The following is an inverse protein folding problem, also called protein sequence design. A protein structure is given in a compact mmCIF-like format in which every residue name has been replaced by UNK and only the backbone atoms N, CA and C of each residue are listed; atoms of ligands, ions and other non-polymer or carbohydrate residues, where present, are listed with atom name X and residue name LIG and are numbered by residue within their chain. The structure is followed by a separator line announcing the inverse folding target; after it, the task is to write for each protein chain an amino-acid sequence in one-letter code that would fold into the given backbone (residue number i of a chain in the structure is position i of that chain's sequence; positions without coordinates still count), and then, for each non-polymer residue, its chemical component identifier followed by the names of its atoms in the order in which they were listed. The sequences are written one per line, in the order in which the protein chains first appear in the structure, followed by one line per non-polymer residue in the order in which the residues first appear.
data_IF_358126909246
#
_entry.id   IF_358126909246
#
_cell.length_a   1.000
_cell.length_b   1.000
_cell.length_c   1.000
_cell.angle_alpha   90.00
_cell.angle_beta   90.00
_cell.angle_gamma   90.00
#
_symmetry.space_group_name_H-M   'P 1'
#
loop_
_entity.id
_entity.type
_entity.pdbx_description
1 polymer ?
#
# COMPACT_ATOMS: atom_id res chain seq x y z
N UNK A 1 13.40 14.90 -13.20
CA UNK A 1 12.40 13.46 -13.04
C UNK A 1 11.15 14.26 -12.55
N UNK A 2 10.15 13.91 -12.83
CA UNK A 2 8.47 13.81 -12.10
C UNK A 2 8.31 12.84 -11.48
N UNK A 3 9.09 12.92 -10.01
CA UNK A 3 8.82 12.40 -8.78
C UNK A 3 7.46 12.64 -8.85
N UNK A 4 6.21 11.35 -9.25
CA UNK A 4 4.97 11.60 -8.04
C UNK A 4 4.81 11.48 -6.94
N UNK A 5 5.37 12.53 -6.51
CA UNK A 5 4.52 12.39 -5.15
C UNK A 5 3.25 11.91 -4.88
N UNK A 6 2.64 11.21 -4.65
CA UNK A 6 1.33 10.44 -4.17
C UNK A 6 1.37 10.90 -2.63
N UNK A 7 0.92 12.23 -2.43
CA UNK A 7 0.91 12.16 -0.51
C UNK A 7 -0.64 11.64 0.09
N UNK A 8 -0.24 10.41 0.08
CA UNK A 8 -1.65 10.06 0.58
C UNK A 8 -1.74 10.90 2.00
N UNK A 9 -3.23 10.99 2.22
CA UNK A 9 -3.57 12.06 2.92
C UNK A 9 -3.67 11.18 4.71
N UNK A 10 -3.16 11.56 5.95
CA UNK A 10 -3.32 10.74 7.10
C UNK A 10 -3.97 10.54 7.11
N UNK A 11 -5.55 10.71 6.94
CA UNK A 11 -6.77 9.96 7.04
C UNK A 11 -6.99 8.85 6.35
N UNK A 12 -6.40 8.68 5.09
CA UNK A 12 -6.56 7.10 4.17
C UNK A 12 -5.51 6.93 5.09
N UNK A 13 -4.15 7.22 5.34
CA UNK A 13 -3.21 6.11 5.77
C UNK A 13 -3.51 5.48 7.47
N UNK A 14 -4.14 6.30 7.93
CA UNK A 14 -4.96 5.40 9.08
C UNK A 14 -5.95 4.50 8.60
N UNK A 15 -6.69 4.23 7.80
CA UNK A 15 -7.71 3.96 7.55
C UNK A 15 -7.34 2.38 6.86
N UNK A 16 -6.28 2.69 5.80
CA UNK A 16 -5.45 1.82 5.50
C UNK A 16 -4.65 0.31 6.58
N UNK A 17 -4.40 1.53 8.06
CA UNK A 17 -3.36 0.61 8.85
C UNK A 17 -4.56 -0.40 9.65
N UNK A 18 -5.93 0.97 9.76
CA UNK A 18 -6.88 -0.04 10.51
C UNK A 18 -7.78 -1.14 9.78
N UNK A 19 -7.84 -1.25 8.57
CA UNK A 19 -8.47 -2.39 7.66
C UNK A 19 -7.32 -3.22 7.37
N UNK A 20 -5.89 -3.34 7.21
CA UNK A 20 -5.18 -4.38 6.93
C UNK A 20 -5.30 -5.47 8.39
N UNK A 21 -5.61 -4.85 9.93
CA UNK A 21 -6.35 -6.02 11.17
C UNK A 21 -7.28 -6.87 10.65
N UNK A 22 -8.04 -6.11 9.60
CA UNK A 22 -9.42 -6.71 9.74
C UNK A 22 -9.41 -7.55 7.96
N UNK A 23 -8.42 -7.32 7.41
CA UNK A 23 -8.56 -8.21 5.95
C UNK A 23 -7.84 -9.18 6.14
N UNK A 24 -8.54 -10.50 6.11
CA UNK A 24 -8.09 -11.72 6.07
C UNK A 24 -6.72 -12.04 5.21
N UNK A 25 -6.25 -11.81 4.31
CA UNK A 25 -5.57 -11.69 3.69
C UNK A 25 -4.10 -10.90 4.01
N UNK A 26 -4.37 -10.05 4.54
CA UNK A 26 -3.31 -9.05 5.11
C UNK A 26 -3.08 -9.07 6.72
N UNK A 27 -4.10 -9.37 7.48
CA UNK A 27 -3.67 -9.27 9.04
C UNK A 27 -2.46 -10.19 9.50
N UNK A 28 -2.22 -11.13 8.99
CA UNK A 28 -0.97 -12.26 9.15
C UNK A 28 0.08 -11.98 8.89
N UNK A 29 0.02 -11.28 7.21
CA UNK A 29 1.63 -10.98 6.87
C UNK A 29 2.28 -9.43 7.55
N UNK A 30 0.77 -8.50 8.06
CA UNK A 30 0.83 -7.36 8.43
C UNK A 30 1.50 -7.35 9.66
N UNK A 31 1.05 -8.08 11.00
CA UNK A 31 1.45 -8.76 12.33
C UNK A 31 2.97 -9.37 12.39
N UNK A 32 2.91 -10.18 11.16
CA UNK A 32 4.44 -10.49 11.05
C UNK A 32 5.27 -9.42 10.15
N UNK A 33 4.68 -8.33 9.67
CA UNK A 33 5.87 -7.47 8.94
C UNK A 33 6.04 -6.27 10.05
N UNK A 34 5.07 -6.87 10.93
CA UNK A 34 5.47 -5.67 12.28
C UNK A 34 6.32 -6.43 13.58
N UNK A 35 6.31 -7.72 13.44
CA UNK A 35 7.61 -8.51 14.34
C UNK A 35 8.46 -8.59 13.75
N UNK A 36 9.00 -8.05 12.59
CA UNK A 36 10.33 -8.50 12.07
C UNK A 36 10.93 -7.29 12.18
N UNK A 37 12.12 -7.09 12.92
CA UNK A 37 13.18 -6.10 13.68
C UNK A 37 13.91 -5.85 12.48
N UNK A 38 14.00 -6.52 11.02
CA UNK A 38 14.24 -5.45 10.02
C UNK A 38 13.03 -6.22 8.97
N UNK A 39 12.57 -5.60 8.38
CA UNK A 39 11.61 -5.60 7.78
C UNK A 39 11.98 -6.51 6.52
N UNK A 40 12.93 -5.93 6.21
CA UNK A 40 13.77 -6.87 4.73
C UNK A 40 14.30 -8.19 4.73
N UNK A 41 14.28 -9.05 5.90
CA UNK A 41 15.06 -10.26 5.93
C UNK A 41 14.57 -11.24 5.20
N UNK A 42 16.07 -11.38 4.52
CA UNK A 42 16.30 -12.29 3.65
C UNK A 42 15.07 -13.59 3.34
N UNK A 43 13.82 -13.33 2.79
CA UNK A 43 12.84 -14.70 2.65
C UNK A 43 11.63 -14.15 2.90
N UNK A 44 11.10 -13.00 3.39
CA UNK A 44 10.05 -12.00 3.81
C UNK A 44 9.62 -11.42 2.20
N UNK A 45 8.65 -11.53 1.77
CA UNK A 45 7.65 -10.72 0.76
C UNK A 45 7.33 -10.00 0.99
N UNK A 46 7.06 -9.87 2.35
CA UNK A 46 6.15 -8.58 3.16
C UNK A 46 6.48 -7.99 4.11
N UNK A 47 6.85 -6.26 3.63
CA UNK A 47 7.03 -5.43 4.67
C UNK A 47 6.60 -4.18 5.24
N UNK A 48 6.95 -3.57 5.94
CA UNK A 48 6.58 -2.32 6.57
C UNK A 48 6.84 -1.21 6.10
N UNK A 49 6.54 -0.12 6.08
CA UNK A 49 7.62 1.04 5.57
C UNK A 49 7.48 1.93 6.74
N UNK A 50 8.01 2.78 6.89
CA UNK A 50 8.34 4.02 7.79
C UNK A 50 7.02 4.28 8.37
N UNK A 51 5.88 4.72 7.18
CA UNK A 51 4.83 5.29 7.03
C UNK A 51 3.66 4.01 7.86
N UNK A 52 3.77 2.96 8.33
CA UNK A 52 3.51 1.76 8.66
C UNK A 52 2.24 1.19 7.76
N UNK A 53 2.40 1.64 6.38
CA UNK A 53 2.21 0.18 5.26
C UNK A 53 2.32 -0.45 5.08
N UNK A 54 2.03 -1.81 4.65
CA UNK A 54 2.35 -2.82 3.93
C UNK A 54 2.41 -2.97 2.57
N UNK A 55 3.93 -3.50 2.23
CA UNK A 55 4.21 -4.14 1.13
C UNK A 55 4.70 -5.23 0.55
N UNK A 56 3.94 -5.79 -0.45
CA UNK A 56 4.22 -7.13 -1.26
C UNK A 56 5.71 -6.82 -2.19
N UNK A 57 6.85 -7.62 -2.24
CA UNK A 57 7.65 -7.61 -2.87
C UNK A 57 7.26 -9.01 -4.00
N UNK A 58 7.43 -8.36 -5.25
CA UNK A 58 6.75 -9.49 -6.28
C UNK A 58 8.22 -9.89 -6.70
N UNK A 59 7.81 -10.87 -8.16
CA UNK A 59 8.97 -11.59 -8.54
C UNK A 59 10.08 -10.80 -8.80
N UNK A 60 10.09 -9.55 -9.41
CA UNK A 60 10.96 -8.66 -10.34
C UNK A 60 11.51 -7.33 -8.93
N UNK A 61 11.05 -8.24 -7.61
CA UNK A 61 12.10 -7.17 -6.60
C UNK A 61 10.79 -5.95 -6.48
N UNK A 62 9.85 -5.93 -7.11
CA UNK A 62 9.48 -4.67 -6.94
C UNK A 62 8.31 -3.73 -5.82
N UNK A 63 8.49 -3.27 -4.85
CA UNK A 63 6.88 -3.14 -4.08
C UNK A 63 6.12 -2.57 -4.48
N UNK A 64 5.43 -3.77 -4.20
CA UNK A 64 3.61 -2.89 -4.57
C UNK A 64 2.59 -2.75 -3.03
N UNK A 65 2.28 -1.73 -3.01
CA UNK A 65 0.98 -1.73 -1.95
C UNK A 65 0.13 -2.46 -1.23
N UNK A 66 -0.06 -3.11 -0.78
CA UNK A 66 -1.10 -4.15 -0.21
C UNK A 66 -2.14 -3.33 0.23
N UNK A 67 -3.59 -3.60 -1.07
CA UNK A 67 -4.58 -2.55 -0.84
C UNK A 67 -6.04 -3.38 0.12
N UNK A 68 -6.18 -3.22 1.40
CA UNK A 68 -7.34 -4.08 1.98
C UNK A 68 -8.66 -4.12 1.11
N UNK A 69 -9.36 -5.09 0.80
CA UNK A 69 -10.20 -5.38 0.38
C UNK A 69 -11.71 -4.03 0.23
N UNK A 70 -11.79 -3.83 1.41
CA UNK A 70 -12.39 -2.69 1.90
C UNK A 70 -11.96 -1.00 1.02
N UNK A 71 -11.05 -1.13 0.89
CA UNK A 71 -10.30 0.39 0.25
C UNK A 71 -10.36 0.01 -1.40
N UNK A 72 -10.20 -1.22 -2.12
CA UNK A 72 -10.18 -1.68 -3.24
C UNK A 72 -11.44 -1.12 -4.23
N UNK A 73 -12.66 -1.09 -3.52
CA UNK A 73 -13.84 -0.09 -4.13
C UNK A 73 -13.55 1.16 -4.38
N UNK A 74 -13.58 1.99 -3.27
CA UNK A 74 -12.95 3.10 -3.04
C UNK A 74 -11.89 4.14 -4.03
N UNK A 75 -10.43 2.91 -4.09
CA UNK A 75 -9.74 3.10 -4.77
C UNK A 75 -9.65 3.02 -6.61
N UNK A 76 -10.55 2.03 -6.52
CA UNK A 76 -11.14 1.87 -8.03
C UNK A 76 -12.09 2.46 -8.75
N UNK A 77 -13.08 2.97 -8.10
CA UNK A 77 -14.09 4.69 -7.73
C UNK A 77 -13.41 5.81 -8.09
N UNK A 78 -12.31 6.25 -7.13
CA UNK A 78 -11.37 6.93 -7.45
C UNK A 78 -10.66 6.92 -9.04
N UNK A 79 -10.14 5.79 -8.95
CA UNK A 79 -9.50 5.25 -10.13
C UNK A 79 -10.67 5.44 -11.37
N UNK A 80 -11.59 5.49 -11.69
CA UNK A 80 -12.67 5.75 -12.62
C UNK A 80 -13.63 6.86 -12.60
N UNK A 81 -13.51 7.67 -11.31
CA UNK A 81 -13.80 9.23 -11.18
C UNK A 81 -12.52 10.20 -11.61
N UNK A 82 -11.23 9.45 -11.98
CA UNK A 82 -10.03 10.17 -12.22
C UNK A 82 -10.10 10.10 -13.53
N UNK A 83 -10.93 9.53 -14.70
CA UNK A 83 -10.13 9.46 -16.24
C UNK A 83 -9.86 10.79 -16.63
N UNK A 84 -9.46 11.82 -15.97
CA UNK A 84 -8.98 13.20 -16.65
C UNK A 84 -8.38 14.31 -15.63
N UNK A 85 -7.32 14.34 -15.03
CA UNK A 85 -6.15 15.28 -14.87
C UNK A 85 -4.99 14.65 -14.39
N UNK A 86 -4.10 14.40 -15.37
CA UNK A 86 -2.73 14.70 -15.74
C UNK A 86 -2.34 14.00 -17.14
N UNK A 87 -3.35 14.03 -18.66
CA UNK A 87 -2.69 14.08 -19.23
C UNK A 87 -2.54 15.70 -20.29
N UNK A 88 -1.75 16.52 -19.64
CA UNK A 88 -1.29 17.82 -20.10
C UNK A 88 -0.48 18.45 -19.48
N UNK A 89 0.53 18.13 -20.06
CA UNK A 89 1.43 18.98 -20.73
C UNK A 89 2.71 18.88 -21.65
N UNK A 90 2.30 19.12 -23.08
CA UNK A 90 3.15 19.82 -23.68
C UNK A 90 3.50 18.46 -24.77
#
# INVERSE_FOLDING_TARGET
PPEIHITISEELKQTFIMEYSKDRQFETPYHEASAAKDSRSAGKRFFRDENGLLFFINADFQPHLCVPKALQQDILTESHEAPLETAHMG
#
